data_IF_242056483146
#
_entry.id   IF_242056483146
#
_cell.length_a   1.000
_cell.length_b   1.000
_cell.length_c   1.000
_cell.angle_alpha   90.00
_cell.angle_beta   90.00
_cell.angle_gamma   90.00
#
_symmetry.space_group_name_H-M   'P 1'
#
loop_
_entity.id
_entity.type
_entity.pdbx_description
1 polymer ?
#
# COMPACT_ATOMS: atom_id res chain seq x y z
N UNK A 1 46.34 32.88 57.32
CA UNK A 1 46.42 31.95 58.11
C UNK A 1 46.01 30.52 57.81
N UNK A 2 46.94 29.55 57.70
CA UNK A 2 46.36 28.54 57.22
C UNK A 2 45.56 27.72 58.29
N UNK A 3 44.17 27.15 58.41
CA UNK A 3 43.96 25.71 59.00
C UNK A 3 43.96 24.84 58.10
N UNK A 4 45.15 24.00 58.16
CA UNK A 4 45.20 22.73 57.30
C UNK A 4 45.03 21.25 58.12
N UNK A 5 43.73 20.78 57.83
CA UNK A 5 43.18 19.66 58.46
C UNK A 5 43.64 18.73 57.37
N UNK A 6 44.08 17.44 57.81
CA UNK A 6 44.43 16.57 56.48
C UNK A 6 43.47 15.79 56.07
N UNK A 7 43.14 15.10 55.48
CA UNK A 7 42.19 14.42 54.02
C UNK A 7 43.16 14.17 52.82
N UNK A 8 43.04 13.22 52.34
CA UNK A 8 43.42 12.98 50.68
C UNK A 8 42.32 13.09 50.05
N UNK A 9 41.43 14.47 49.97
CA UNK A 9 40.46 14.12 49.66
C UNK A 9 40.93 14.60 48.09
N UNK A 10 39.84 13.70 46.81
CA UNK A 10 40.07 13.47 45.61
C UNK A 10 39.51 14.82 45.04
N UNK A 11 40.21 15.82 44.51
CA UNK A 11 39.89 17.21 43.73
C UNK A 11 39.55 16.41 42.55
N UNK A 12 38.03 16.35 42.56
CA UNK A 12 37.44 16.70 41.09
C UNK A 12 36.97 17.12 40.78
N UNK A 13 38.14 18.07 39.88
CA UNK A 13 38.43 19.61 39.32
C UNK A 13 37.30 18.94 38.12
N UNK A 14 35.92 19.71 37.73
CA UNK A 14 35.05 20.32 36.80
C UNK A 14 35.82 20.73 35.81
N UNK A 15 36.35 20.21 34.38
CA UNK A 15 36.39 21.01 33.68
C UNK A 15 35.84 22.21 32.99
N UNK A 16 34.80 23.03 33.44
CA UNK A 16 34.07 23.80 33.18
C UNK A 16 35.19 25.31 33.58
N UNK A 17 35.20 26.05 32.80
CA UNK A 17 35.47 27.59 32.81
C UNK A 17 35.16 28.26 34.04
N UNK A 18 36.09 28.59 35.12
CA UNK A 18 35.25 29.37 36.21
C UNK A 18 34.44 30.54 35.96
N UNK A 19 34.48 30.89 34.66
CA UNK A 19 33.51 32.43 34.52
C UNK A 19 32.25 31.87 33.88
N UNK A 20 31.61 30.29 33.75
CA UNK A 20 30.22 30.18 34.26
C UNK A 20 30.00 29.91 35.13
N UNK A 21 30.39 30.34 36.49
CA UNK A 21 29.94 29.77 37.52
C UNK A 21 30.47 31.48 38.67
N UNK A 22 30.86 32.43 38.32
CA UNK A 22 30.97 33.71 38.95
C UNK A 22 29.74 34.42 39.15
N UNK A 23 28.86 34.48 40.00
CA UNK A 23 27.78 35.32 40.08
C UNK A 23 27.62 36.50 39.50
N UNK A 24 28.39 37.54 40.25
CA UNK A 24 28.81 38.68 40.22
C UNK A 24 29.48 39.64 38.87
N UNK A 25 29.20 38.96 37.85
CA UNK A 25 29.46 39.72 36.57
C UNK A 25 29.25 38.60 35.10
N UNK A 26 28.87 38.96 34.17
CA UNK A 26 28.48 38.86 32.63
C UNK A 26 27.75 37.27 32.58
N UNK A 27 28.17 35.62 33.74
CA UNK A 27 28.15 34.54 33.52
C UNK A 27 26.21 34.64 34.10
N UNK A 28 25.78 35.14 34.93
CA UNK A 28 24.21 34.99 35.28
C UNK A 28 23.59 35.74 33.72
N UNK A 29 23.78 36.09 32.89
CA UNK A 29 23.49 36.79 31.88
C UNK A 29 22.91 35.53 31.27
N UNK A 30 24.35 34.34 30.79
CA UNK A 30 24.77 32.95 30.38
C UNK A 30 23.79 32.06 30.98
N UNK A 31 23.99 32.27 32.12
CA UNK A 31 22.78 31.09 33.40
C UNK A 31 21.33 31.13 32.82
N UNK A 32 20.82 32.47 33.09
CA UNK A 32 19.54 32.92 32.40
C UNK A 32 19.10 32.54 31.27
N UNK A 33 19.72 33.24 30.09
CA UNK A 33 19.79 32.71 29.12
C UNK A 33 19.52 31.02 28.87
N UNK A 34 20.65 30.56 29.18
CA UNK A 34 20.59 28.55 29.41
C UNK A 34 19.14 28.87 29.76
N UNK A 35 18.50 28.99 31.78
CA UNK A 35 17.32 28.59 31.83
C UNK A 35 16.08 29.12 31.31
N UNK A 36 16.35 30.17 30.46
CA UNK A 36 15.05 30.43 29.83
C UNK A 36 14.82 29.61 28.21
N UNK A 37 16.31 29.30 27.92
CA UNK A 37 16.24 28.36 26.78
C UNK A 37 15.99 27.41 26.91
N UNK A 38 16.61 26.47 28.03
CA UNK A 38 16.51 24.73 28.23
C UNK A 38 15.05 24.52 28.87
N UNK A 39 14.76 25.73 29.84
CA UNK A 39 13.52 25.74 30.82
C UNK A 39 12.16 26.24 30.31
N UNK A 40 12.12 26.88 29.81
CA UNK A 40 11.09 27.74 28.80
C UNK A 40 10.74 27.62 27.00
N UNK A 41 11.79 27.72 26.76
CA UNK A 41 11.67 27.92 25.11
C UNK A 41 11.89 26.83 24.24
N UNK A 42 12.43 25.41 24.93
CA UNK A 42 12.34 24.40 24.35
C UNK A 42 11.47 23.70 24.82
N UNK A 43 10.54 23.58 26.18
CA UNK A 43 9.36 22.66 26.28
C UNK A 43 8.62 23.66 25.72
N UNK A 44 8.58 24.49 25.72
CA UNK A 44 7.21 25.32 24.10
C UNK A 44 7.78 25.11 22.94
N UNK A 45 8.51 25.33 22.35
CA UNK A 45 9.17 24.80 21.18
C UNK A 45 8.58 23.16 20.89
N UNK A 46 8.85 22.36 21.68
CA UNK A 46 8.43 20.96 21.56
C UNK A 46 7.16 20.70 22.30
N UNK A 47 5.58 21.65 23.13
CA UNK A 47 4.81 21.21 22.92
C UNK A 47 4.35 21.62 21.40
N UNK A 48 4.65 22.97 21.14
CA UNK A 48 4.20 23.58 19.67
C UNK A 48 4.52 22.66 18.32
N UNK A 49 5.47 22.14 18.32
CA UNK A 49 5.79 21.18 17.20
C UNK A 49 5.56 19.71 17.49
N UNK A 50 4.60 19.32 18.90
CA UNK A 50 3.67 18.37 19.68
C UNK A 50 2.41 18.28 18.76
N UNK A 51 1.97 19.59 19.25
CA UNK A 51 0.93 19.79 18.83
C UNK A 51 0.24 19.93 17.59
N UNK A 52 0.98 21.11 16.82
CA UNK A 52 1.14 21.35 15.57
C UNK A 52 1.02 19.71 14.55
N UNK A 53 1.94 18.81 14.97
CA UNK A 53 1.61 17.52 14.49
C UNK A 53 0.83 16.08 14.64
N UNK A 54 0.03 16.49 16.17
CA UNK A 54 -0.67 15.59 16.40
C UNK A 54 -2.18 16.28 16.26
N UNK A 55 -2.17 17.46 15.63
CA UNK A 55 -3.38 18.26 15.49
C UNK A 55 -3.76 17.95 13.93
N UNK A 56 -2.61 17.87 13.10
CA UNK A 56 -2.36 17.73 11.69
C UNK A 56 -2.31 16.25 11.62
N UNK A 57 -1.68 15.33 11.67
CA UNK A 57 -1.51 13.79 11.55
C UNK A 57 -2.13 13.17 12.48
N UNK A 58 -2.53 11.93 11.95
CA UNK A 58 -2.94 10.69 12.29
C UNK A 58 -2.11 10.00 13.62
N UNK A 59 -2.39 8.88 13.95
CA UNK A 59 -1.33 8.17 14.85
C UNK A 59 -0.58 7.01 13.46
N UNK A 60 -1.20 6.76 12.44
CA UNK A 60 -0.44 6.53 11.39
C UNK A 60 -0.17 7.60 10.19
N UNK A 61 0.60 8.66 11.20
CA UNK A 61 0.93 9.48 10.21
C UNK A 61 0.51 10.16 8.89
N UNK A 62 -0.94 10.19 9.21
CA UNK A 62 -1.79 10.69 7.94
C UNK A 62 -2.59 11.68 7.72
N UNK A 63 -2.01 12.86 7.44
CA UNK A 63 -3.54 13.90 6.85
C UNK A 63 -4.80 13.88 7.70
N UNK A 64 -5.04 14.46 8.50
CA UNK A 64 -6.53 14.62 8.49
C UNK A 64 -7.56 14.73 7.44
N UNK A 65 -7.30 15.71 6.98
CA UNK A 65 -7.37 16.37 5.78
C UNK A 65 -7.93 15.17 4.87
N UNK A 66 -6.79 13.90 4.55
CA UNK A 66 -6.98 12.72 3.26
C UNK A 66 -8.12 11.57 4.20
N UNK A 67 -8.13 12.26 5.79
CA UNK A 67 -9.11 10.78 6.22
C UNK A 67 -10.51 11.77 5.93
N UNK A 68 -10.97 12.75 6.00
CA UNK A 68 -12.12 12.89 5.73
C UNK A 68 -12.16 13.48 4.41
N UNK A 69 -11.79 13.25 3.16
CA UNK A 69 -11.55 13.51 1.82
C UNK A 69 -12.19 11.91 2.18
N UNK A 70 -11.30 11.36 2.24
CA UNK A 70 -11.24 9.39 1.99
C UNK A 70 -12.66 9.25 2.49
N UNK A 71 -12.99 9.06 3.64
CA UNK A 71 -14.32 9.32 4.67
C UNK A 71 -15.78 9.53 3.11
N UNK A 72 -15.49 11.04 3.14
CA UNK A 72 -16.65 11.37 2.20
C UNK A 72 -16.93 11.22 1.02
N UNK A 73 -15.56 10.52 0.21
CA UNK A 73 -15.87 10.17 -1.04
C UNK A 73 -15.89 8.82 -0.69
N UNK A 74 -16.01 7.72 0.14
CA UNK A 74 -16.49 6.15 -0.18
C UNK A 74 -17.26 6.07 0.13
N UNK A 75 -18.37 5.30 -1.11
CA UNK A 75 -19.46 4.96 -1.15
C UNK A 75 -20.16 3.40 -1.15
N UNK A 76 -20.90 3.12 -0.98
CA UNK A 76 -21.08 1.50 -0.87
C UNK A 76 -21.44 1.28 -2.66
N UNK A 77 -21.62 1.82 -3.36
CA UNK A 77 -22.27 1.93 -4.75
C UNK A 77 -20.26 2.20 -5.54
N UNK A 78 -19.40 2.75 -4.48
CA UNK A 78 -18.13 2.83 -5.20
C UNK A 78 -17.50 1.50 -5.95
N UNK A 79 -17.48 1.70 -6.96
CA UNK A 79 -16.64 0.36 -7.95
C UNK A 79 -15.19 0.00 -7.80
N UNK A 80 -14.87 -1.01 -8.03
CA UNK A 80 -13.46 -1.15 -7.95
C UNK A 80 -12.63 -0.32 -8.54
N UNK A 81 -12.74 -0.27 -9.93
CA UNK A 81 -12.30 0.15 -10.57
C UNK A 81 -11.84 1.33 -9.97
N UNK A 82 -13.26 2.31 -9.44
CA UNK A 82 -13.33 4.22 -9.23
C UNK A 82 -12.52 4.13 -7.82
N UNK A 83 -12.16 2.99 -6.85
CA UNK A 83 -10.98 3.32 -5.89
C UNK A 83 -9.61 4.84 -6.33
N UNK A 84 -9.25 4.13 -7.13
CA UNK A 84 -8.37 4.91 -7.89
C UNK A 84 -8.35 6.26 -8.03
N UNK A 85 -9.84 7.13 -8.13
CA UNK A 85 -10.16 8.37 -8.14
C UNK A 85 -10.12 8.91 -6.88
N UNK A 86 -10.24 7.85 -5.43
CA UNK A 86 -10.92 8.49 -4.46
C UNK A 86 -8.64 7.84 -3.76
N UNK A 87 -8.54 7.47 -4.17
CA UNK A 87 -7.31 7.28 -3.86
C UNK A 87 -6.32 8.41 -4.06
N UNK A 88 -5.99 8.82 -5.60
CA UNK A 88 -5.52 10.34 -5.25
C UNK A 88 -5.79 11.42 -4.83
N UNK A 89 -6.47 11.77 -4.08
CA UNK A 89 -7.37 12.85 -3.86
C UNK A 89 -6.82 12.71 -2.11
N UNK A 90 -6.02 12.37 -1.77
CA UNK A 90 -4.56 12.21 -0.66
C UNK A 90 -4.25 13.90 -0.43
N UNK A 91 -4.69 14.19 0.72
CA UNK A 91 -3.84 15.74 0.94
C UNK A 91 -2.52 15.53 0.75
N UNK A 92 -1.44 14.39 0.99
CA UNK A 92 -0.23 14.57 0.85
C UNK A 92 0.25 14.55 -0.45
N UNK A 93 -0.64 14.11 -1.54
CA UNK A 93 -0.40 14.12 -2.63
C UNK A 93 -0.21 15.11 -3.17
N UNK A 94 -1.03 16.14 -2.98
CA UNK A 94 -1.35 17.42 -3.32
C UNK A 94 -0.02 18.32 -2.64
N UNK A 95 0.63 17.62 -1.62
CA UNK A 95 2.26 18.81 -1.49
C UNK A 95 2.91 18.56 -2.23
N UNK A 96 3.22 17.84 -3.22
CA UNK A 96 3.41 17.19 -4.76
C UNK A 96 3.73 18.41 -5.37
N UNK A 97 5.12 18.46 -5.55
CA UNK A 97 5.00 20.16 -6.49
C UNK A 97 5.01 19.79 -8.33
N UNK A 98 3.96 21.02 -8.32
CA UNK A 98 3.73 20.81 -9.95
C UNK A 98 4.66 22.03 -10.44
N UNK A 99 5.19 21.56 -11.38
CA UNK A 99 6.24 21.99 -12.19
C UNK A 99 5.74 22.73 -13.49
N UNK A 100 6.08 23.66 -14.29
CA UNK A 100 5.59 23.99 -15.71
C UNK A 100 6.65 22.70 -16.51
N UNK A 101 8.00 22.86 -16.28
CA UNK A 101 8.65 21.71 -16.64
C UNK A 101 8.03 20.52 -16.87
N UNK A 102 7.50 19.76 -16.43
CA UNK A 102 6.77 18.67 -16.15
C UNK A 102 5.52 18.35 -17.06
N UNK A 103 5.14 19.15 -18.06
CA UNK A 103 3.83 19.23 -18.40
C UNK A 103 3.94 18.46 -19.96
N UNK A 104 4.90 18.76 -20.72
CA UNK A 104 5.79 18.12 -21.94
C UNK A 104 5.84 16.37 -21.40
N UNK A 105 7.02 15.90 -20.47
CA UNK A 105 7.14 14.58 -20.19
C UNK A 105 5.47 13.86 -19.81
N UNK A 106 4.56 14.62 -18.98
CA UNK A 106 3.52 14.55 -18.43
C UNK A 106 2.47 13.92 -19.94
N UNK A 107 2.48 14.56 -20.70
CA UNK A 107 1.78 14.80 -21.94
C UNK A 107 2.45 13.33 -22.48
N UNK A 108 3.56 13.05 -22.55
CA UNK A 108 4.50 11.74 -23.22
C UNK A 108 3.72 10.75 -22.21
N UNK A 109 3.97 10.72 -21.23
CA UNK A 109 3.32 9.89 -20.05
C UNK A 109 1.74 9.20 -20.66
N UNK A 110 1.33 10.36 -20.51
CA UNK A 110 -0.28 10.53 -20.68
C UNK A 110 -0.55 9.48 -21.79
N UNK A 111 -0.02 9.59 -22.96
CA UNK A 111 0.30 8.61 -24.40
C UNK A 111 0.47 6.90 -24.13
N UNK A 112 1.38 6.85 -23.32
CA UNK A 112 1.77 5.76 -23.06
C UNK A 112 0.69 4.75 -22.13
N UNK A 113 -0.13 5.53 -21.72
CA UNK A 113 -0.99 5.18 -20.31
C UNK A 113 -2.17 5.05 -20.26
N UNK A 114 -2.65 5.67 -21.82
CA UNK A 114 -4.00 6.29 -22.02
C UNK A 114 -4.82 5.02 -21.96
N UNK A 115 -4.91 3.72 -22.34
CA UNK A 115 -5.85 2.61 -22.33
C UNK A 115 -5.83 2.16 -21.02
N UNK A 116 -5.16 2.67 -20.09
CA UNK A 116 -5.17 1.88 -18.73
C UNK A 116 -5.83 2.96 -17.97
N UNK A 117 -6.11 4.14 -18.01
CA UNK A 117 -7.30 5.41 -17.87
C UNK A 117 -8.55 4.94 -17.72
N UNK A 118 -9.15 4.63 -16.50
CA UNK A 118 -10.27 4.67 -17.02
C UNK A 118 -11.74 5.76 -17.63
N UNK A 119 -10.65 5.88 -19.16
CA UNK A 119 -11.83 6.98 -20.12
C UNK A 119 -12.88 6.13 -20.64
N UNK A 120 -13.52 6.80 -20.94
CA UNK A 120 -14.74 5.85 -21.76
C UNK A 120 -14.68 6.04 -23.11
N UNK A 121 -14.40 5.02 -23.51
CA UNK A 121 -13.57 4.94 -25.19
C UNK A 121 -15.15 5.96 -26.04
N UNK A 122 -15.96 5.17 -25.98
CA UNK A 122 -17.60 5.98 -26.34
C UNK A 122 -17.11 7.47 -26.75
N UNK A 123 -16.54 8.56 -25.58
CA UNK A 123 -16.49 9.66 -25.82
C UNK A 123 -14.65 10.11 -25.47
N UNK A 124 -13.96 9.83 -26.27
CA UNK A 124 -12.45 9.58 -25.85
C UNK A 124 -11.82 11.43 -25.85
N UNK A 125 -12.12 11.94 -26.51
CA UNK A 125 -12.13 13.36 -26.72
C UNK A 125 -12.23 14.18 -25.61
N UNK A 126 -13.64 13.97 -25.11
CA UNK A 126 -14.40 14.89 -24.61
C UNK A 126 -13.66 14.41 -22.78
N UNK A 127 -13.63 12.65 -22.71
CA UNK A 127 -12.77 12.14 -21.14
C UNK A 127 -12.13 12.71 -20.76
N UNK A 128 -10.88 13.09 -21.96
CA UNK A 128 -9.48 13.45 -22.17
C UNK A 128 -9.28 14.50 -21.71
N UNK A 129 -9.97 15.96 -22.10
CA UNK A 129 -10.50 16.69 -21.78
C UNK A 129 -11.52 17.23 -20.47
N UNK A 130 -11.64 16.32 -19.88
CA UNK A 130 -12.29 16.33 -18.44
C UNK A 130 -10.82 16.20 -17.80
N UNK A 131 -10.22 15.10 -17.72
CA UNK A 131 -9.12 14.62 -17.97
C UNK A 131 -7.81 15.53 -17.37
N UNK A 132 -7.60 16.15 -18.28
CA UNK A 132 -6.96 17.52 -17.74
C UNK A 132 -7.49 18.23 -17.58
N UNK A 133 -8.46 18.73 -17.19
CA UNK A 133 -9.23 20.02 -16.40
C UNK A 133 -9.44 19.71 -15.10
N UNK A 134 -8.62 18.31 -14.35
CA UNK A 134 -8.44 18.41 -12.88
C UNK A 134 -7.61 19.32 -12.96
N UNK A 135 -7.74 19.16 -10.87
CA UNK A 135 -6.16 19.90 -10.43
C UNK A 135 -5.22 18.76 -11.33
N UNK A 136 -3.85 19.96 -11.56
CA UNK A 136 -3.01 19.24 -11.91
C UNK A 136 -2.44 18.53 -11.09
N UNK A 137 -1.95 18.38 -9.78
CA UNK A 137 -1.94 17.16 -9.09
C UNK A 137 -2.21 15.91 -8.99
N UNK A 138 -3.86 16.11 -9.42
CA UNK A 138 -4.29 15.07 -9.20
C UNK A 138 -4.03 14.09 -10.66
N UNK A 139 -4.05 14.55 -11.79
CA UNK A 139 -3.58 14.40 -13.04
C UNK A 139 -1.97 13.91 -12.70
N UNK A 140 -1.20 14.35 -12.24
CA UNK A 140 0.44 14.19 -12.16
C UNK A 140 0.20 12.69 -11.14
N UNK A 141 -0.57 12.85 -10.28
CA UNK A 141 -0.50 11.58 -9.19
C UNK A 141 -0.97 10.20 -9.95
N UNK A 142 -2.30 10.96 -10.82
CA UNK A 142 -2.90 9.37 -11.35
C UNK A 142 -1.64 8.91 -12.28
N UNK A 143 -1.44 9.79 -13.10
CA UNK A 143 0.13 9.19 -14.11
C UNK A 143 0.98 8.57 -13.45
N UNK A 144 1.24 9.40 -12.45
CA UNK A 144 2.62 8.69 -11.95
C UNK A 144 2.39 7.28 -10.97
N UNK A 145 1.22 7.15 -10.97
CA UNK A 145 0.84 5.40 -10.21
C UNK A 145 0.36 4.93 -11.50
N UNK A 146 -0.03 5.42 -12.35
CA UNK A 146 -0.12 4.69 -13.42
C UNK A 146 1.08 4.22 -14.70
N UNK A 147 1.92 4.75 -14.51
CA UNK A 147 3.08 4.64 -14.67
C UNK A 147 4.26 3.06 -14.05
N UNK A 148 4.09 3.01 -12.72
CA UNK A 148 4.08 2.23 -11.98
C UNK A 148 3.38 0.81 -12.34
N UNK A 149 1.91 0.74 -12.76
CA UNK A 149 0.92 0.04 -12.90
C UNK A 149 1.35 -0.78 -14.14
N UNK A 150 2.12 0.34 -15.18
CA UNK A 150 2.12 0.15 -16.39
C UNK A 150 3.79 -0.19 -16.47
N UNK A 151 4.46 -0.11 -16.30
CA UNK A 151 6.07 -0.60 -15.43
C UNK A 151 6.74 0.47 -16.66
N UNK A 152 6.08 1.64 -16.83
CA UNK A 152 6.90 2.72 -17.69
C UNK A 152 7.69 3.48 -17.04
N UNK A 153 8.19 3.24 -15.60
CA UNK A 153 8.77 4.22 -14.81
C UNK A 153 10.36 4.43 -15.64
N UNK A 154 10.55 4.17 -16.72
CA UNK A 154 12.23 4.22 -16.91
C UNK A 154 11.86 5.18 -18.01
N UNK A 155 11.06 5.68 -18.96
CA UNK A 155 9.95 6.82 -19.91
C UNK A 155 9.78 8.23 -18.65
N UNK A 156 10.08 8.00 -17.61
CA UNK A 156 10.00 9.06 -16.49
C UNK A 156 11.37 10.19 -16.57
N UNK A 157 11.22 11.24 -16.95
CA UNK A 157 12.28 12.52 -16.47
C UNK A 157 12.47 12.43 -15.04
N UNK A 158 14.35 12.57 -15.44
CA UNK A 158 14.93 12.97 -14.28
C UNK A 158 13.82 13.67 -12.84
N UNK A 159 13.58 14.26 -13.06
CA UNK A 159 12.38 15.36 -12.08
C UNK A 159 11.11 14.50 -11.78
N UNK A 160 10.92 13.73 -12.48
CA UNK A 160 9.29 13.31 -12.00
C UNK A 160 9.77 12.24 -11.32
N UNK A 161 10.87 11.57 -11.67
CA UNK A 161 11.23 9.88 -10.88
C UNK A 161 11.47 10.15 -9.16
N UNK A 162 11.90 11.77 -8.86
CA UNK A 162 12.10 12.05 -7.25
C UNK A 162 10.38 12.04 -6.88
N UNK A 163 9.44 12.50 -7.69
CA UNK A 163 8.17 12.49 -7.36
C UNK A 163 7.61 11.40 -7.50
N UNK A 164 7.80 10.69 -8.28
CA UNK A 164 7.41 9.34 -8.60
C UNK A 164 7.74 8.29 -7.05
N UNK A 165 9.16 8.12 -6.48
CA UNK A 165 9.43 7.80 -5.71
C UNK A 165 8.46 8.20 -3.93
N UNK A 166 8.13 9.55 -4.19
CA UNK A 166 7.45 9.98 -3.14
C UNK A 166 6.15 9.73 -3.43
N UNK A 167 5.04 9.13 -4.76
CA UNK A 167 3.99 9.09 -4.47
C UNK A 167 3.92 7.40 -4.21
N UNK A 168 4.90 6.49 -4.49
CA UNK A 168 5.38 5.33 -4.40
C UNK A 168 5.14 5.17 -2.41
N UNK A 169 6.20 5.65 -2.03
CA UNK A 169 6.87 5.55 -0.34
C UNK A 169 5.11 5.91 -0.09
N UNK A 170 4.51 6.99 0.05
CA UNK A 170 2.70 7.38 0.68
C UNK A 170 2.16 6.21 0.39
N UNK A 171 2.06 5.52 -1.02
CA UNK A 171 0.85 4.85 -1.37
C UNK A 171 0.67 3.40 -0.10
N UNK A 172 1.41 2.97 0.42
CA UNK A 172 1.10 1.88 1.00
C UNK A 172 0.14 2.26 2.74
N UNK A 173 0.70 3.40 3.14
CA UNK A 173 -0.18 4.38 4.05
C UNK A 173 -0.87 4.99 4.03
N UNK A 174 -1.45 5.57 2.66
CA UNK A 174 -2.58 5.83 2.36
C UNK A 174 -3.51 4.91 2.08
N UNK A 175 -3.14 3.70 1.02
CA UNK A 175 -4.16 2.62 1.77
C UNK A 175 -4.54 1.74 2.09
N UNK A 176 -3.74 1.89 3.73
CA UNK A 176 -4.71 0.98 4.39
C UNK A 176 -5.34 2.22 5.56
N UNK A 177 -4.97 3.31 5.30
CA UNK A 177 -6.51 4.62 5.39
C UNK A 177 -7.21 4.29 4.99
N UNK A 178 -7.27 4.41 3.46
CA UNK A 178 -8.69 4.03 2.90
C UNK A 178 -9.09 2.70 2.88
N UNK A 179 -8.48 1.58 3.73
CA UNK A 179 -8.98 0.47 4.03
C UNK A 179 -9.95 0.68 5.10
N UNK A 180 -9.57 1.36 6.06
CA UNK A 180 -9.89 1.46 7.15
C UNK A 180 -11.22 2.19 7.07
N UNK A 181 -11.37 3.23 5.86
CA UNK A 181 -12.30 3.68 5.59
C UNK A 181 -13.33 3.26 4.90
N UNK A 182 -12.68 2.06 4.23
CA UNK A 182 -13.70 1.01 3.94
C UNK A 182 -14.31 0.18 4.82
N UNK A 183 -13.98 -0.90 5.37
CA UNK A 183 -14.18 -1.27 6.44
C UNK A 183 -15.48 -0.31 7.92
N UNK A 184 -14.71 0.53 7.95
CA UNK A 184 -15.57 1.29 9.35
C UNK A 184 -17.12 1.42 9.55
N UNK A 185 -17.10 0.97 10.77
CA UNK A 185 -18.73 0.81 10.63
C UNK A 185 -19.68 1.92 10.46
N UNK A 186 -20.44 1.94 9.20
CA UNK A 186 -21.35 2.77 9.09
C UNK A 186 -22.84 2.87 8.86
N UNK A 187 -23.10 1.03 8.74
CA UNK A 187 -24.54 1.40 9.15
C UNK A 187 -25.09 1.21 10.52
N UNK A 188 -26.38 1.21 10.96
CA UNK A 188 -27.11 0.43 12.34
C UNK A 188 -26.53 -0.59 12.68
N UNK A 189 -26.01 -1.46 11.73
CA UNK A 189 -26.19 -2.82 12.15
C UNK A 189 -23.87 -3.14 12.40
N UNK A 190 -23.60 -2.00 12.21
CA UNK A 190 -22.21 -1.68 12.24
C UNK A 190 -20.99 -2.30 11.53
N UNK A 191 -21.01 -2.29 10.25
CA UNK A 191 -20.89 -2.99 8.98
C UNK A 191 -20.13 -2.18 8.09
N UNK A 192 -19.21 -2.34 7.51
CA UNK A 192 -18.30 -1.50 6.33
C UNK A 192 -18.95 -1.67 5.09
N UNK A 193 -18.37 -1.60 3.77
CA UNK A 193 -18.93 -1.91 2.64
C UNK A 193 -17.48 -2.46 2.19
N UNK A 194 -18.05 -4.03 1.69
CA UNK A 194 -17.14 -4.97 1.02
C UNK A 194 -16.46 -4.49 -0.41
N UNK A 195 -17.60 -3.86 -0.98
CA UNK A 195 -17.11 -3.67 -2.53
C UNK A 195 -16.16 -2.52 -2.71
N UNK A 196 -16.54 -1.58 -1.68
CA UNK A 196 -14.98 -0.36 -2.07
C UNK A 196 -13.93 -1.68 -1.00
N UNK A 197 -13.95 -2.42 -0.31
CA UNK A 197 -12.84 -2.96 0.58
C UNK A 197 -12.52 -4.04 -0.73
N UNK A 198 -12.85 -4.78 -1.36
CA UNK A 198 -11.79 -4.69 -2.38
C UNK A 198 -11.25 -4.31 -4.06
N UNK A 199 -11.41 -3.46 -3.91
CA UNK A 199 -11.46 -2.40 -4.82
C UNK A 199 -9.70 -1.66 -4.03
N UNK A 200 -9.77 -1.36 -3.11
CA UNK A 200 -8.68 -1.03 -2.45
C UNK A 200 -7.78 -2.35 -2.12
N UNK A 201 -8.09 -3.26 -2.06
CA UNK A 201 -7.13 -4.80 -1.91
C UNK A 201 -6.47 -5.34 -3.08
N UNK A 202 -7.56 -4.89 -4.40
CA UNK A 202 -7.33 -4.90 -5.44
C UNK A 202 -5.99 -3.54 -5.75
N UNK A 203 -6.42 -2.31 -5.79
CA UNK A 203 -5.40 -1.27 -5.39
C UNK A 203 -3.68 -1.55 -4.88
N UNK A 204 -4.31 -2.00 -4.07
CA UNK A 204 -2.42 -2.66 -3.12
C UNK A 204 -1.88 -3.67 -3.68
N UNK A 205 -2.66 -4.83 -4.30
CA UNK A 205 -1.98 -5.28 -4.88
C UNK A 205 -1.23 -4.79 -6.15
N UNK A 206 -2.24 -4.50 -6.80
CA UNK A 206 -1.58 -3.77 -8.51
C UNK A 206 -0.43 -2.97 -8.21
N UNK A 207 -0.14 -2.18 -7.28
CA UNK A 207 0.58 -0.84 -6.84
C UNK A 207 2.30 -1.97 -6.61
N UNK A 208 1.20 -2.75 -5.18
CA UNK A 208 3.24 -3.74 -4.88
C UNK A 208 3.68 -4.50 -6.15
N UNK A 209 2.62 -5.39 -6.38
CA UNK A 209 2.72 -6.24 -7.77
C UNK A 209 3.08 -5.54 -9.01
N UNK A 210 3.02 -4.20 -9.13
CA UNK A 210 3.03 -3.41 -10.57
C UNK A 210 2.39 -4.03 -11.77
N UNK A 211 0.91 -4.38 -11.51
CA UNK A 211 0.28 -4.90 -12.58
C UNK A 211 -1.09 -4.03 -12.78
N UNK A 212 -0.88 -4.01 -14.29
CA UNK A 212 -2.42 -3.29 -14.25
C UNK A 212 -3.81 -3.36 -13.56
N UNK A 213 -4.77 -2.34 -13.03
CA UNK A 213 -5.78 -2.40 -12.54
C UNK A 213 -7.04 -3.53 -13.72
N UNK A 214 -6.68 -2.98 -15.15
CA UNK A 214 -7.56 -3.87 -16.20
C UNK A 214 -6.93 -5.35 -16.34
N UNK A 215 -5.95 -5.44 -16.32
CA UNK A 215 -5.88 -7.11 -16.24
C UNK A 215 -6.52 -7.96 -14.82
N UNK A 216 -6.66 -7.58 -13.94
CA UNK A 216 -7.79 -7.81 -12.93
C UNK A 216 -9.10 -8.23 -13.06
N UNK A 217 -9.40 -7.83 -14.52
CA UNK A 217 -10.58 -7.69 -14.85
C UNK A 217 -11.15 -9.47 -15.72
N UNK A 218 -12.20 -10.04 -15.10
CA UNK A 218 -12.22 -11.04 -15.55
C UNK A 218 -12.72 -11.08 -16.81
N UNK A 219 -11.48 -12.21 -17.87
CA UNK A 219 -11.87 -12.24 -19.07
C UNK A 219 -11.46 -13.88 -19.47
N UNK A 220 -12.33 -14.23 -20.52
CA UNK A 220 -12.00 -15.55 -21.20
C UNK A 220 -12.34 -16.89 -20.11
N UNK A 221 -13.00 -16.49 -19.31
CA UNK A 221 -13.22 -17.66 -18.11
C UNK A 221 -12.92 -17.58 -17.09
N UNK A 222 -11.76 -16.49 -16.76
CA UNK A 222 -11.43 -16.77 -15.52
C UNK A 222 -11.82 -15.29 -14.84
N UNK A 223 -11.80 -15.25 -13.70
CA UNK A 223 -12.28 -14.81 -12.81
C UNK A 223 -11.50 -13.28 -11.99
N UNK A 224 -9.79 -13.80 -12.28
CA UNK A 224 -8.95 -12.91 -12.10
C UNK A 224 -8.08 -12.21 -12.97
N UNK A 225 -8.95 -12.58 -13.90
CA UNK A 225 -8.18 -12.35 -15.37
C UNK A 225 -6.70 -12.56 -15.50
N UNK A 226 -5.53 -11.84 -16.42
CA UNK A 226 -4.50 -12.19 -16.67
C UNK A 226 -3.39 -11.79 -15.65
N UNK A 227 -3.62 -10.95 -14.62
CA UNK A 227 -3.12 -9.96 -13.28
C UNK A 227 -1.95 -11.13 -12.74
N UNK A 228 -2.47 -12.50 -12.07
CA UNK A 228 -1.72 -13.11 -11.70
C UNK A 228 -0.43 -13.73 -12.55
N UNK A 229 -0.88 -13.92 -13.69
CA UNK A 229 0.82 -14.28 -14.92
C UNK A 229 1.16 -13.04 -14.87
N UNK A 230 0.90 -11.85 -14.95
CA UNK A 230 1.24 -10.66 -15.19
C UNK A 230 2.34 -10.35 -14.33
N UNK A 231 2.34 -10.77 -13.00
CA UNK A 231 2.98 -10.36 -11.40
C UNK A 231 4.41 -11.29 -11.67
N UNK A 232 4.32 -12.48 -12.74
CA UNK A 232 5.32 -12.99 -12.79
C UNK A 232 6.42 -12.35 -13.61
N UNK A 233 7.70 -13.08 -13.34
CA UNK A 233 9.35 -12.26 -14.11
C UNK A 233 8.99 -12.53 -15.74
N UNK A 234 9.57 -11.90 -16.39
CA UNK A 234 9.38 -12.11 -17.96
C UNK A 234 7.92 -12.30 -18.66
N UNK A 235 6.81 -12.23 -18.04
CA UNK A 235 5.52 -12.46 -18.56
C UNK A 235 4.69 -10.72 -18.98
N UNK A 236 4.38 -10.88 -20.20
CA UNK A 236 3.20 -10.33 -20.63
C UNK A 236 2.62 -10.54 -21.10
N UNK A 237 1.48 -9.45 -21.77
CA UNK A 237 0.43 -9.80 -22.02
C UNK A 237 -0.03 -10.57 -23.29
N UNK A 238 1.42 -10.72 -24.34
CA UNK A 238 1.24 -11.28 -25.55
C UNK A 238 1.78 -13.34 -25.67
N UNK A 239 2.51 -13.19 -23.89
CA UNK A 239 2.61 -14.59 -23.67
C UNK A 239 1.66 -15.20 -23.21
N UNK A 240 0.78 -14.27 -22.37
CA UNK A 240 -0.06 -15.11 -21.76
C UNK A 240 -1.10 -15.32 -22.24
N UNK A 241 -1.68 -14.71 -23.64
CA UNK A 241 -2.13 -15.01 -24.90
C UNK A 241 -1.68 -16.65 -25.61
N UNK A 242 -0.48 -16.27 -25.96
CA UNK A 242 0.39 -18.04 -26.71
C UNK A 242 0.23 -18.52 -25.66
N UNK A 243 0.22 -18.71 -23.81
CA UNK A 243 0.09 -20.00 -23.12
C UNK A 243 -1.54 -20.03 -22.87
N UNK A 244 -2.78 -19.03 -23.13
CA UNK A 244 -3.97 -19.47 -23.01
C UNK A 244 -4.26 -20.36 -24.63
N UNK A 245 -3.96 -20.04 -25.39
CA UNK A 245 -4.21 -21.03 -26.96
C UNK A 245 -3.57 -22.95 -26.32
N UNK A 246 -2.99 -22.70 -25.11
CA UNK A 246 -2.45 -24.36 -25.06
C UNK A 246 -3.29 -24.89 -23.37
N UNK A 247 -4.59 -24.38 -23.15
CA UNK A 247 -5.28 -24.44 -22.56
C UNK A 247 -4.88 -24.20 -21.14
N UNK A 248 -4.08 -23.75 -20.81
CA UNK A 248 -3.74 -23.09 -19.54
C UNK A 248 -4.45 -21.20 -19.30
N UNK A 249 -5.29 -21.43 -18.61
CA UNK A 249 -6.05 -20.59 -18.91
C UNK A 249 -6.77 -19.39 -17.57
N UNK A 250 -6.21 -19.84 -16.41
CA UNK A 250 -5.92 -19.96 -15.11
C UNK A 250 -4.63 -20.37 -14.44
N UNK A 251 -4.66 -19.49 -13.54
CA UNK A 251 -3.19 -19.44 -12.78
C UNK A 251 -2.85 -20.47 -11.94
N UNK A 252 -4.24 -20.86 -11.65
CA UNK A 252 -3.89 -22.22 -10.32
C UNK A 252 -3.69 -23.35 -11.53
N UNK A 253 -3.82 -23.45 -12.40
CA UNK A 253 -3.79 -24.65 -13.54
C UNK A 253 -2.30 -24.52 -13.78
N UNK A 254 -1.66 -23.37 -13.81
CA UNK A 254 -0.18 -22.95 -14.16
C UNK A 254 0.69 -23.75 -12.84
N UNK A 255 0.02 -23.48 -11.41
CA UNK A 255 0.52 -24.38 -10.36
C UNK A 255 0.79 -25.36 -10.34
N UNK A 256 -0.34 -26.38 -10.84
CA UNK A 256 -1.26 -27.40 -10.40
C UNK A 256 0.26 -28.11 -11.20
N UNK A 257 0.20 -27.87 -12.59
CA UNK A 257 1.51 -28.59 -13.77
C UNK A 257 3.03 -29.25 -12.57
N UNK A 258 3.04 -29.99 -13.14
CA UNK A 258 4.40 -30.76 -12.56
C UNK A 258 5.78 -29.76 -13.19
N UNK A 259 7.26 -29.61 -12.58
CA UNK A 259 8.19 -28.55 -13.01
C UNK A 259 8.69 -28.65 -14.32
N UNK A 260 8.22 -30.15 -14.26
CA UNK A 260 8.92 -30.30 -15.86
C UNK A 260 7.69 -30.14 -16.96
N UNK A 261 6.67 -29.98 -17.00
CA UNK A 261 5.67 -29.81 -18.04
C UNK A 261 5.86 -28.11 -18.09
N UNK A 262 5.69 -27.83 -16.79
CA UNK A 262 5.83 -25.91 -16.65
C UNK A 262 6.82 -25.54 -17.17
N UNK A 263 7.95 -26.53 -17.40
CA UNK A 263 9.16 -25.86 -18.10
C UNK A 263 9.66 -25.84 -19.08
N UNK A 264 8.45 -27.01 -19.88
CA UNK A 264 8.39 -27.31 -21.00
C UNK A 264 7.46 -26.25 -21.99
N UNK A 265 6.54 -25.91 -21.17
CA UNK A 265 5.36 -24.58 -21.67
C UNK A 265 6.41 -23.14 -21.47
N UNK A 266 6.92 -23.15 -20.46
CA UNK A 266 7.84 -21.57 -20.97
C UNK A 266 8.69 -21.89 -21.65
N UNK A 267 9.11 -22.76 -21.85
CA UNK A 267 10.56 -22.54 -22.99
C UNK A 267 9.71 -22.55 -24.52
N UNK A 268 8.88 -24.01 -24.88
CA UNK A 268 8.80 -24.20 -26.34
C UNK A 268 7.32 -23.63 -26.53
N UNK A 269 6.71 -22.53 -25.83
CA UNK A 269 5.40 -21.78 -26.49
C UNK A 269 5.84 -20.64 -25.94
N UNK A 270 5.82 -20.16 -24.57
CA UNK A 270 6.41 -18.70 -24.43
C UNK A 270 7.65 -17.89 -24.94
N UNK A 271 8.18 -19.28 -25.48
CA UNK A 271 10.02 -19.04 -25.46
C UNK A 271 10.96 -18.20 -24.77
N UNK A 272 10.82 -18.87 -23.67
CA UNK A 272 11.60 -18.38 -22.46
C UNK A 272 13.27 -19.46 -22.59
N UNK A 273 13.95 -18.42 -22.26
CA UNK A 273 15.22 -19.13 -22.07
C UNK A 273 15.07 -19.86 -20.82
N UNK A 274 16.40 -21.14 -20.48
CA UNK A 274 16.18 -21.97 -19.36
C UNK A 274 16.17 -21.05 -18.00
N UNK A 275 17.62 -20.04 -18.10
CA UNK A 275 17.19 -19.30 -16.81
C UNK A 275 15.90 -18.26 -16.65
N UNK A 276 15.57 -18.06 -17.43
CA UNK A 276 14.12 -16.93 -17.53
C UNK A 276 12.80 -17.82 -16.99
N UNK A 277 13.17 -19.41 -17.34
CA UNK A 277 11.90 -20.61 -16.97
C UNK A 277 12.24 -20.99 -15.16
N UNK A 278 13.88 -20.88 -14.79
CA UNK A 278 14.14 -20.76 -13.57
C UNK A 278 13.74 -19.70 -12.65
N UNK A 279 13.78 -18.60 -13.14
CA UNK A 279 13.12 -17.56 -12.32
C UNK A 279 11.92 -17.50 -12.22
N UNK A 280 11.02 -17.92 -13.18
CA UNK A 280 9.52 -18.34 -12.82
C UNK A 280 9.38 -19.01 -11.62
N UNK A 281 9.95 -20.12 -11.99
CA UNK A 281 9.97 -21.02 -10.83
C UNK A 281 10.33 -21.31 -9.52
N UNK A 282 11.54 -20.55 -9.73
CA UNK A 282 12.06 -19.75 -7.72
C UNK A 282 10.85 -19.01 -7.76
N UNK A 283 10.07 -17.86 -8.42
CA UNK A 283 8.90 -17.01 -7.78
C UNK A 283 7.59 -17.90 -7.60
N UNK A 284 7.36 -19.22 -8.11
CA UNK A 284 6.25 -19.65 -7.92
C UNK A 284 6.47 -20.41 -6.60
N UNK A 285 7.64 -21.20 -6.08
CA UNK A 285 7.70 -21.62 -4.61
C UNK A 285 7.93 -21.00 -3.91
N UNK A 286 8.12 -19.68 -4.18
CA UNK A 286 8.14 -18.50 -3.00
C UNK A 286 6.79 -17.41 -2.73
N UNK A 287 5.55 -18.16 -3.51
CA UNK A 287 4.50 -17.57 -3.70
C UNK A 287 3.70 -18.22 -2.18
N UNK A 288 2.92 -17.42 -1.92
CA UNK A 288 2.48 -18.35 -0.17
C UNK A 288 0.87 -18.73 -0.94
N UNK A 289 0.59 -19.95 -0.67
CA UNK A 289 -0.61 -20.61 -0.87
C UNK A 289 -1.57 -21.13 0.71
N UNK A 290 -2.44 -20.32 0.63
CA UNK A 290 -3.01 -20.27 2.28
C UNK A 290 -4.32 -21.08 2.23
N UNK A 291 -3.86 -22.47 2.48
CA UNK A 291 -5.50 -23.12 2.98
C UNK A 291 -6.21 -22.48 4.19
N UNK A 292 -7.33 -22.12 4.37
CA UNK A 292 -8.11 -21.71 5.87
C UNK A 292 -9.35 -22.80 5.99
N UNK A 293 -9.25 -22.92 7.35
CA UNK A 293 -10.34 -24.18 8.28
C UNK A 293 -11.09 -22.96 8.41
N UNK A 294 -12.39 -23.12 8.25
CA UNK A 294 -13.10 -21.83 9.44
C UNK A 294 -14.06 -22.84 10.33
N UNK A 295 -13.84 -22.56 11.64
CA UNK A 295 -14.62 -22.60 12.50
C UNK A 295 -15.39 -21.98 13.27
N UNK A 296 -16.72 -21.84 13.98
CA UNK A 296 -17.60 -20.98 14.09
C UNK A 296 -17.80 -21.51 15.49
N UNK A 297 -17.79 -20.44 16.62
CA UNK A 297 -18.20 -21.25 17.93
C UNK A 297 -18.58 -19.62 18.96
N UNK A 298 -19.55 -20.04 19.64
CA UNK A 298 -19.58 -19.17 20.52
C UNK A 298 -19.06 -19.91 22.52
N UNK A 299 -18.28 -18.66 22.82
CA UNK A 299 -18.31 -18.57 24.06
C UNK A 299 -19.12 -19.34 25.30
N UNK A 300 -19.01 -20.83 25.56
CA UNK A 300 -19.92 -20.94 26.92
C UNK A 300 -20.99 -22.14 26.10
N UNK A 301 -21.36 -21.84 24.92
CA UNK A 301 -22.17 -23.28 24.68
C UNK A 301 -21.99 -23.85 23.37
N UNK A 302 -22.89 -25.36 23.25
CA UNK A 302 -22.37 -25.88 22.24
C UNK A 302 -23.31 -25.90 20.64
N UNK A 303 -24.15 -24.88 20.71
CA UNK A 303 -24.27 -23.88 19.66
C UNK A 303 -24.35 -23.14 19.59
N UNK A 304 -24.60 -22.08 18.52
CA UNK A 304 -25.17 -20.99 17.81
C UNK A 304 -26.62 -20.63 17.46
N UNK A 305 -26.91 -19.56 18.71
CA UNK A 305 -28.22 -19.33 18.43
C UNK A 305 -28.08 -17.58 18.24
N UNK A 306 -29.71 -17.19 17.75
CA UNK A 306 -30.14 -15.54 17.35
C UNK A 306 -29.85 -14.84 18.51
N UNK A 307 -28.64 -14.19 18.13
CA UNK A 307 -28.40 -12.80 19.06
C UNK A 307 -27.02 -13.02 19.57
N UNK A 308 -26.27 -14.15 19.55
CA UNK A 308 -25.22 -14.55 20.04
C UNK A 308 -24.07 -13.76 19.19
N UNK A 309 -23.11 -13.65 20.24
CA UNK A 309 -21.62 -13.01 20.05
C UNK A 309 -20.83 -14.39 19.13
N UNK A 310 -20.69 -14.56 17.87
CA UNK A 310 -19.90 -15.32 17.45
C UNK A 310 -18.22 -15.17 17.30
N UNK A 311 -17.95 -16.18 17.52
CA UNK A 311 -16.64 -15.84 17.16
C UNK A 311 -15.80 -16.59 16.14
N UNK A 312 -15.09 -16.01 14.66
CA UNK A 312 -15.02 -16.90 14.04
C UNK A 312 -13.44 -17.66 13.78
N UNK A 313 -13.11 -18.87 14.12
CA UNK A 313 -11.29 -19.07 14.55
C UNK A 313 -11.29 -19.55 12.96
N UNK A 314 -10.35 -18.81 12.18
CA UNK A 314 -9.45 -19.42 11.30
C UNK A 314 -8.15 -19.95 11.68
N UNK A 315 -8.58 -21.14 11.47
CA UNK A 315 -7.44 -22.22 11.55
C UNK A 315 -6.11 -21.96 10.08
N UNK A 316 -5.01 -21.34 9.80
CA UNK A 316 -4.36 -21.22 8.82
C UNK A 316 -3.22 -22.43 8.32
N UNK A 317 -3.43 -23.15 7.34
CA UNK A 317 -2.19 -24.05 7.26
C UNK A 317 -1.02 -23.44 6.00
N UNK A 318 0.06 -22.97 6.51
CA UNK A 318 1.03 -22.32 5.39
C UNK A 318 1.26 -23.86 4.80
N UNK A 319 1.07 -23.89 3.33
CA UNK A 319 1.60 -24.79 2.85
C UNK A 319 3.03 -24.79 2.36
N UNK A 320 3.52 -23.20 2.84
CA UNK A 320 4.78 -22.97 1.89
C UNK A 320 6.09 -22.92 3.17
N UNK A 321 6.98 -23.64 3.27
CA UNK A 321 8.12 -23.76 3.95
C UNK A 321 8.91 -22.54 4.41
N UNK A 322 8.12 -21.95 5.99
CA UNK A 322 8.91 -21.54 6.39
C UNK A 322 9.09 -19.74 5.70
N UNK A 323 7.78 -18.89 6.53
CA UNK A 323 8.10 -17.58 6.21
C UNK A 323 7.62 -16.13 6.88
N UNK A 324 9.14 -16.17 7.08
CA UNK A 324 9.36 -14.82 8.14
C UNK A 324 10.25 -14.08 7.04
N UNK A 325 10.98 -14.45 5.91
CA UNK A 325 11.67 -14.26 5.21
C UNK A 325 11.01 -13.09 3.70
N UNK A 326 11.86 -12.21 3.70
CA UNK A 326 11.66 -10.98 2.96
C UNK A 326 11.51 -11.65 1.52
N UNK A 327 10.78 -10.94 0.33
CA UNK A 327 10.69 -11.50 -1.07
C UNK A 327 12.23 -10.83 -1.29
N UNK A 328 12.72 -11.79 -1.86
CA UNK A 328 14.41 -10.88 -2.55
C UNK A 328 13.75 -9.35 -3.74
N UNK A 329 14.76 -8.66 -3.47
CA UNK A 329 14.41 -7.17 -4.41
C UNK A 329 14.73 -7.33 -5.55
N UNK A 330 15.24 -8.45 -5.83
CA UNK A 330 15.65 -8.68 -7.39
C UNK A 330 14.25 -8.97 -8.21
N UNK A 331 13.14 -9.55 -7.33
CA UNK A 331 11.70 -9.56 -8.16
C UNK A 331 10.97 -8.95 -7.54
N UNK A 332 10.85 -7.64 -6.79
CA UNK A 332 10.10 -6.74 -6.66
C UNK A 332 10.06 -5.56 -7.50
N UNK A 333 8.76 -5.13 -8.37
CA UNK A 333 9.43 -4.22 -9.18
C UNK A 333 8.84 -3.00 -8.18
N UNK A 334 8.26 -3.31 -6.74
CA UNK A 334 7.99 -2.14 -5.89
C UNK A 334 9.37 -1.42 -5.35
N UNK A 335 9.54 -0.53 -5.16
CA UNK A 335 11.28 -0.07 -4.49
C UNK A 335 11.08 0.12 -3.18
N UNK A 336 10.53 -0.23 -2.91
CA UNK A 336 10.28 0.28 -1.15
C UNK A 336 10.29 -1.46 -0.39
N UNK A 337 10.81 -1.64 0.79
CA UNK A 337 10.70 -2.67 1.06
C UNK A 337 8.95 -2.84 2.04
N UNK A 338 8.57 -3.94 1.68
CA UNK A 338 7.27 -4.09 2.56
C UNK A 338 6.90 -5.69 3.67
N UNK A 339 7.00 -5.96 4.46
CA UNK A 339 5.84 -7.17 4.76
C UNK A 339 4.77 -7.33 3.85
N UNK A 340 4.71 -8.64 3.99
CA UNK A 340 3.54 -9.12 3.39
C UNK A 340 2.07 -9.24 4.63
N UNK A 341 0.98 -9.12 4.22
CA UNK A 341 -0.18 -8.89 4.74
C UNK A 341 -0.77 -9.54 4.20
N UNK A 342 -1.95 -10.20 5.25
CA UNK A 342 -2.98 -10.97 4.67
C UNK A 342 -4.68 -10.26 5.42
N UNK A 343 -5.34 -9.63 5.05
CA UNK A 343 -6.55 -9.43 5.07
C UNK A 343 -7.99 -10.45 5.46
N UNK A 344 -8.44 -11.06 6.13
CA UNK A 344 -9.64 -12.03 6.26
C UNK A 344 -10.83 -10.73 6.48
N UNK A 345 -11.82 -10.66 6.01
CA UNK A 345 -12.60 -10.62 5.94
C UNK A 345 -14.26 -11.23 5.75
N UNK A 346 -15.19 -10.96 6.77
CA UNK A 346 -15.98 -11.79 6.77
C UNK A 346 -17.19 -10.72 5.79
N UNK A 347 -18.43 -11.37 5.33
CA UNK A 347 -19.49 -10.92 4.54
C UNK A 347 -20.83 -11.08 5.00
N UNK A 348 -21.56 -10.40 5.38
CA UNK A 348 -23.15 -10.68 4.88
C UNK A 348 -23.74 -11.20 3.50
N UNK A 349 -24.22 -12.16 3.27
CA UNK A 349 -24.50 -12.60 1.97
C UNK A 349 -26.34 -12.36 2.34
N UNK A 350 -27.32 -11.70 1.71
CA UNK A 350 -28.57 -11.81 1.48
C UNK A 350 -29.20 -12.92 0.61
N UNK A 351 -28.99 -13.73 1.23
CA UNK A 351 -29.49 -14.87 0.02
C UNK A 351 -30.93 -15.53 -0.03
N UNK A 352 -31.62 -14.01 -0.89
CA UNK A 352 -33.26 -14.44 -1.16
C UNK A 352 -33.05 -16.14 -1.68
N UNK A 353 -33.48 -17.24 -1.39
CA UNK A 353 -33.76 -18.38 -1.67
C UNK A 353 -32.43 -19.17 -1.68
N UNK A 354 -32.29 -19.82 -0.88
CA UNK A 354 -31.56 -21.00 -1.07
C UNK A 354 -32.75 -22.15 -0.80
N UNK A 355 -33.41 -22.49 -1.73
CA UNK A 355 -34.29 -23.91 -1.87
C UNK A 355 -33.46 -25.01 -0.94
N UNK A 356 -33.23 -25.29 0.04
CA UNK A 356 -33.07 -26.62 0.39
C UNK A 356 -33.88 -27.78 -0.11
N UNK A 357 -33.02 -28.41 -1.40
CA UNK A 357 -33.85 -29.41 -1.69
C UNK A 357 -33.27 -30.76 -0.72
N UNK A 358 -33.76 -31.64 -0.23
CA UNK A 358 -33.48 -32.68 0.58
C UNK A 358 -32.91 -33.85 -0.34
N UNK A 359 -31.38 -34.10 -0.41
CA UNK A 359 -32.06 -35.42 -1.11
C UNK A 359 -32.16 -36.10 -0.14
N UNK A 360 -33.26 -37.19 -0.97
CA UNK A 360 -33.14 -38.72 -0.58
C UNK A 360 -33.86 -38.76 -1.61
#
# INVERSE_FOLDING_TARGET
MAIQMAGRGFKVGIALPQFLLNIDGASGGVLLLAIVGVCILLPLMMAVIYLSRSAKYTGNYVMHQTLSTYYHLMKPSLAPSKVMDVFIKASEYAEIPVRRSDEEPLQKLFMLVRSELNLDLKNIRQEQAKFWKQHPCLVKTELLIQAQLTRESAALSPTLQGDFRRVLELAPRLLEELMTMAVIPRSPQGHGWLRPAIGVVELSQSIIQAVPLSARKAAGGSSEGVAPFLQLPHFNEAIVKKIARKKVRTFQELRDMTSQERAELLIQVAGFSAAESQDVEMVLEMMPSITIDITCETEGEEGIQEGDIVTMHCLDYPQAREWLGWCPSTFSVFPFSQGREFLVAACRFHLERCVVVPEG
#
